data_IF_727796962183
#
_entry.id   IF_727796962183
#
_cell.length_a   1.000
_cell.length_b   1.000
_cell.length_c   1.000
_cell.angle_alpha   90.00
_cell.angle_beta   90.00
_cell.angle_gamma   90.00
#
_symmetry.space_group_name_H-M   'P 1'
#
loop_
_entity.id
_entity.type
_entity.pdbx_description
1 polymer ?
#
# COMPACT_ATOMS: atom_id res chain seq x y z
N UNK A 1 20.93 14.66 -10.30
CA UNK A 1 20.05 13.97 -8.49
C UNK A 1 19.90 14.60 -7.99
N UNK A 2 19.80 16.21 -7.48
CA UNK A 2 19.43 17.30 -7.34
C UNK A 2 18.27 17.58 -7.46
N UNK A 3 18.24 18.22 -9.01
CA UNK A 3 16.97 18.16 -9.43
C UNK A 3 15.18 16.92 -9.32
N UNK A 4 15.46 16.21 -9.16
CA UNK A 4 15.01 15.02 -9.59
C UNK A 4 14.53 15.20 -8.04
N UNK A 5 15.39 14.66 -7.30
CA UNK A 5 14.60 15.17 -5.64
C UNK A 5 13.59 16.13 -5.39
N UNK A 6 14.01 17.43 -5.74
CA UNK A 6 13.34 18.49 -5.96
C UNK A 6 12.24 18.74 -7.05
N UNK A 7 12.37 17.74 -7.91
CA UNK A 7 11.13 18.02 -8.91
C UNK A 7 9.72 16.88 -8.57
N UNK A 8 10.44 15.49 -7.45
CA UNK A 8 9.77 14.97 -6.21
C UNK A 8 9.37 15.84 -5.31
N UNK A 9 9.79 16.33 -4.90
CA UNK A 9 8.99 17.40 -3.54
C UNK A 9 8.20 18.26 -3.93
N UNK A 10 8.50 18.55 -5.23
CA UNK A 10 7.66 20.06 -5.57
C UNK A 10 6.01 19.25 -6.30
N UNK A 11 6.19 17.98 -6.79
CA UNK A 11 5.06 17.28 -7.61
C UNK A 11 4.42 16.97 -6.23
N UNK A 12 4.37 16.32 -5.10
CA UNK A 12 4.13 16.06 -3.50
C UNK A 12 3.65 17.43 -3.33
N UNK A 13 4.37 18.62 -3.48
CA UNK A 13 3.66 19.99 -2.60
C UNK A 13 2.47 20.51 -3.70
N UNK A 14 2.33 20.38 -4.97
CA UNK A 14 1.10 21.01 -5.72
C UNK A 14 0.69 19.94 -5.54
N UNK A 15 0.08 18.83 -4.92
CA UNK A 15 -0.99 18.01 -5.02
C UNK A 15 -1.70 18.63 -3.37
N UNK A 16 -1.03 19.41 -3.09
CA UNK A 16 -1.63 19.32 -1.29
C UNK A 16 -2.25 20.98 -0.81
N UNK A 17 -2.92 21.84 -1.58
CA UNK A 17 -3.93 22.87 -1.54
C UNK A 17 -5.43 22.48 -2.21
N UNK A 18 -5.47 20.98 -3.05
CA UNK A 18 -6.75 21.04 -3.72
C UNK A 18 -7.27 20.07 -1.67
N UNK A 19 -7.21 18.94 -1.60
CA UNK A 19 -7.42 18.21 -0.26
C UNK A 19 -8.07 19.16 0.91
N UNK A 20 -7.22 20.02 1.19
CA UNK A 20 -7.62 20.85 2.52
C UNK A 20 -8.83 21.50 2.26
N UNK A 21 -9.49 21.49 1.39
CA UNK A 21 -10.86 21.88 1.21
C UNK A 21 -12.08 21.49 1.30
N UNK A 22 -11.65 20.00 0.93
CA UNK A 22 -13.23 19.06 1.75
C UNK A 22 -13.08 18.29 2.89
N UNK A 23 -12.34 18.31 3.92
CA UNK A 23 -12.65 17.83 5.68
C UNK A 23 -13.45 18.36 6.11
N UNK A 24 -14.83 18.10 5.55
CA UNK A 24 -16.11 18.63 6.97
C UNK A 24 -16.29 16.72 7.17
N UNK A 25 -15.34 16.21 7.84
CA UNK A 25 -15.59 14.48 8.49
C UNK A 25 -14.37 14.56 9.52
N UNK A 26 -14.87 13.42 10.24
CA UNK A 26 -14.18 13.62 11.86
C UNK A 26 -12.73 13.08 11.26
N UNK A 27 -11.64 12.75 12.40
CA UNK A 27 -10.14 12.55 12.48
C UNK A 27 -10.31 11.02 11.85
N UNK A 28 -11.11 9.96 12.61
CA UNK A 28 -11.22 9.31 11.68
C UNK A 28 -11.13 8.55 10.57
N UNK A 29 -11.79 9.39 9.45
CA UNK A 29 -12.16 9.31 7.90
C UNK A 29 -10.50 9.78 7.37
N UNK A 30 -9.80 10.75 7.95
CA UNK A 30 -8.72 11.26 7.65
C UNK A 30 -7.36 10.10 8.01
N UNK A 31 -8.19 9.27 9.24
CA UNK A 31 -6.77 8.19 9.67
C UNK A 31 -6.90 6.72 8.07
N UNK A 32 -8.23 6.77 8.41
CA UNK A 32 -8.60 5.50 6.85
C UNK A 32 -8.39 6.37 5.40
N UNK A 33 -8.16 7.06 5.42
CA UNK A 33 -8.19 7.57 3.71
C UNK A 33 -6.42 7.84 3.87
N UNK A 34 -5.54 8.25 4.97
CA UNK A 34 -4.17 8.68 4.63
C UNK A 34 -3.47 7.15 4.87
N UNK A 35 -3.97 5.60 5.56
CA UNK A 35 -3.49 4.76 5.59
C UNK A 35 -3.65 3.93 4.01
N UNK A 36 -5.12 4.23 3.81
CA UNK A 36 -5.53 4.05 2.09
C UNK A 36 -4.68 4.34 1.39
N UNK A 37 -4.51 5.36 1.33
CA UNK A 37 -3.58 6.19 0.49
C UNK A 37 -1.74 5.71 0.36
N UNK A 38 -1.65 5.95 1.54
CA UNK A 38 -0.09 4.87 1.71
C UNK A 38 -0.12 3.71 1.25
N UNK A 39 -0.89 2.32 1.47
CA UNK A 39 -1.31 1.15 0.77
C UNK A 39 -1.43 1.14 -0.80
N UNK A 40 -2.12 1.81 -0.83
CA UNK A 40 -2.70 1.73 -2.36
C UNK A 40 -1.27 2.83 -3.79
N UNK A 41 -1.26 3.94 -3.02
CA UNK A 41 -0.63 4.78 -4.04
C UNK A 41 0.97 4.53 -3.87
N UNK A 42 1.32 5.26 -2.27
CA UNK A 42 2.36 5.39 -1.99
C UNK A 42 3.64 3.81 -2.33
N UNK A 43 2.95 2.98 -1.43
CA UNK A 43 3.86 1.48 -1.49
C UNK A 43 3.92 1.02 -3.05
N UNK A 44 2.90 1.05 -3.69
CA UNK A 44 3.66 0.64 -4.94
C UNK A 44 4.07 1.65 -5.95
N UNK A 45 4.49 2.99 -5.64
CA UNK A 45 5.34 4.13 -6.09
C UNK A 45 6.38 3.98 -6.15
N UNK A 46 6.66 3.41 -4.76
CA UNK A 46 8.05 3.17 -4.36
C UNK A 46 8.60 1.81 -4.62
N UNK A 47 8.13 1.06 -4.71
CA UNK A 47 8.16 -0.48 -5.61
C UNK A 47 8.35 -0.36 -6.60
N UNK A 48 7.97 1.10 -7.39
CA UNK A 48 8.23 0.83 -9.06
C UNK A 48 9.07 1.97 -9.56
N UNK A 49 9.30 2.64 -8.14
CA UNK A 49 11.03 3.62 -8.97
C UNK A 49 11.98 2.70 -8.01
N UNK A 50 12.07 2.04 -6.96
CA UNK A 50 13.04 1.20 -6.70
C UNK A 50 13.36 0.12 -7.87
N UNK A 51 12.69 -0.33 -8.14
CA UNK A 51 12.27 -1.11 -9.54
C UNK A 51 13.20 -0.56 -10.51
N UNK A 52 12.54 0.20 -10.94
CA UNK A 52 13.23 1.22 -12.08
C UNK A 52 14.80 1.40 -11.54
N UNK A 53 15.10 1.84 -10.95
CA UNK A 53 16.56 2.28 -10.40
C UNK A 53 17.05 0.89 -10.44
N UNK A 54 16.71 -0.10 -9.89
CA UNK A 54 17.58 -1.41 -10.08
C UNK A 54 17.54 -1.68 -11.16
N UNK A 55 16.55 -1.76 -12.28
CA UNK A 55 17.30 -1.92 -13.67
C UNK A 55 18.42 -1.15 -14.57
N UNK A 56 17.90 0.19 -14.11
CA UNK A 56 19.08 1.13 -14.87
C UNK A 56 20.56 0.92 -13.84
N UNK A 57 20.80 0.55 -12.43
CA UNK A 57 21.80 0.59 -12.27
C UNK A 57 22.68 -1.22 -12.95
N UNK A 58 21.73 -2.15 -12.56
CA UNK A 58 22.28 -3.51 -13.63
C UNK A 58 22.95 -3.14 -14.83
N UNK A 59 22.11 -2.10 -15.86
CA UNK A 59 22.60 -2.11 -16.80
C UNK A 59 23.48 -1.08 -17.21
N UNK A 60 23.72 -0.38 -16.08
CA UNK A 60 24.73 0.84 -16.32
C UNK A 60 25.90 0.11 -15.94
N UNK A 61 26.07 -0.74 -15.23
CA UNK A 61 27.04 -1.71 -14.32
C UNK A 61 27.70 -2.55 -15.61
N UNK A 62 26.52 -3.39 -16.02
CA UNK A 62 27.50 -4.03 -17.04
C UNK A 62 27.94 -3.37 -18.73
N UNK A 63 27.54 -2.14 -19.27
CA UNK A 63 28.03 -1.66 -20.11
C UNK A 63 29.41 -1.15 -19.36
N UNK A 64 29.35 -0.30 -18.12
CA UNK A 64 30.33 -0.06 -17.98
C UNK A 64 31.58 -0.53 -17.71
N UNK A 65 31.55 -1.61 -17.27
CA UNK A 65 32.93 -2.84 -16.67
C UNK A 65 32.65 -3.74 -17.71
N UNK A 66 32.54 -4.47 -19.01
CA UNK A 66 32.28 -5.06 -20.12
C UNK A 66 33.68 -4.99 -20.78
N UNK A 67 34.43 -4.10 -20.81
CA UNK A 67 35.40 -3.33 -21.93
C UNK A 67 36.92 -4.05 -21.14
N UNK A 68 36.62 -4.07 -20.21
CA UNK A 68 38.22 -4.24 -19.46
C UNK A 68 38.64 -5.51 -18.23
N UNK A 69 39.20 -6.50 -18.85
CA UNK A 69 39.42 -7.44 -17.76
C UNK A 69 39.37 -7.54 -16.45
N UNK A 70 40.09 -6.96 -15.69
CA UNK A 70 39.67 -6.23 -14.57
C UNK A 70 38.42 -5.60 -14.28
N UNK A 71 37.68 -5.01 -15.06
CA UNK A 71 36.41 -4.78 -15.01
C UNK A 71 35.87 -5.65 -14.74
N UNK A 72 35.43 -6.54 -15.63
CA UNK A 72 35.49 -8.12 -15.71
C UNK A 72 35.14 -8.61 -14.26
N UNK A 73 35.70 -8.25 -13.73
CA UNK A 73 36.07 -9.22 -12.14
C UNK A 73 34.95 -8.95 -10.57
N UNK A 74 35.21 -7.41 -10.64
CA UNK A 74 34.15 -6.10 -10.28
C UNK A 74 32.74 -6.27 -10.46
N UNK A 75 32.70 -6.32 -11.88
CA UNK A 75 31.39 -6.38 -12.71
C UNK A 75 30.49 -8.02 -12.30
N UNK A 76 31.27 -8.94 -11.83
CA UNK A 76 30.61 -9.94 -11.41
C UNK A 76 30.51 -10.06 -9.98
N UNK A 77 30.82 -9.61 -9.21
CA UNK A 77 31.39 -9.06 -7.84
C UNK A 77 29.71 -8.48 -7.51
N UNK A 78 29.60 -7.36 -8.49
CA UNK A 78 28.68 -6.40 -8.44
C UNK A 78 27.30 -6.94 -8.94
N UNK A 79 27.65 -7.59 -9.59
CA UNK A 79 26.10 -8.47 -10.36
C UNK A 79 25.39 -9.57 -9.50
N UNK A 80 26.54 -10.34 -8.86
CA UNK A 80 25.99 -10.65 -7.48
C UNK A 80 25.54 -10.02 -6.37
N UNK A 81 26.36 -9.13 -5.87
CA UNK A 81 25.29 -8.45 -5.07
C UNK A 81 23.94 -7.56 -5.34
N UNK A 82 23.47 -7.30 -6.71
CA UNK A 82 23.13 -6.88 -7.31
C UNK A 82 20.91 -8.19 -6.86
N UNK A 83 21.76 -9.17 -7.54
CA UNK A 83 21.11 -10.49 -7.20
C UNK A 83 20.52 -10.85 -5.83
N UNK A 84 21.62 -10.49 -5.01
CA UNK A 84 20.84 -10.85 -3.78
C UNK A 84 20.32 -9.70 -3.32
N UNK A 85 20.43 -8.35 -3.69
CA UNK A 85 19.53 -7.34 -3.24
C UNK A 85 18.08 -7.51 -3.75
N UNK A 86 17.93 -8.25 -5.26
CA UNK A 86 16.58 -7.86 -5.81
C UNK A 86 15.80 -9.20 -5.07
N UNK A 87 16.66 -10.90 -4.86
CA UNK A 87 15.88 -11.82 -4.26
C UNK A 87 15.49 -11.24 -2.65
N UNK A 88 16.28 -10.64 -2.01
CA UNK A 88 15.70 -9.90 -0.38
C UNK A 88 14.49 -9.09 -0.61
N UNK A 89 14.80 -8.21 -1.45
CA UNK A 89 13.16 -7.52 -1.70
C UNK A 89 12.18 -8.31 -1.99
N UNK A 90 12.41 -9.12 -2.68
CA UNK A 90 11.26 -10.20 -3.18
C UNK A 90 10.70 -10.90 -2.32
N UNK A 91 11.60 -11.20 -1.31
CA UNK A 91 11.55 -12.32 -0.37
C UNK A 91 10.38 -12.09 1.01
N UNK A 92 10.58 -10.50 1.19
CA UNK A 92 10.51 -9.69 2.15
C UNK A 92 8.52 -9.40 1.67
N UNK A 93 8.38 -9.46 0.90
CA UNK A 93 7.11 -9.06 0.48
C UNK A 93 6.63 -9.90 0.44
N UNK A 94 6.75 -11.26 -0.85
CA UNK A 94 6.31 -12.22 -0.99
C UNK A 94 6.12 -13.28 0.40
N UNK A 95 6.89 -13.28 1.60
CA UNK A 95 6.85 -13.79 2.96
C UNK A 95 5.68 -12.60 3.81
N UNK A 96 5.19 -11.21 3.44
CA UNK A 96 4.55 -10.39 4.09
C UNK A 96 2.75 -11.26 3.31
N UNK A 97 2.80 -11.18 1.75
CA UNK A 97 1.78 -11.58 1.40
C UNK A 97 1.12 -13.01 1.94
N UNK A 98 2.04 -13.79 2.05
CA UNK A 98 1.82 -15.53 2.29
C UNK A 98 2.02 -15.22 3.96
N UNK A 99 2.02 -14.22 4.58
CA UNK A 99 1.09 -14.08 6.19
C UNK A 99 -0.36 -13.52 5.79
N UNK A 100 -0.08 -12.40 5.09
CA UNK A 100 -1.72 -12.06 4.89
C UNK A 100 -2.52 -13.05 4.37
N UNK A 101 -2.44 -13.70 3.24
CA UNK A 101 -3.51 -14.83 2.97
C UNK A 101 -3.24 -15.86 3.99
N UNK A 102 -2.06 -16.27 4.52
CA UNK A 102 -2.20 -17.42 5.53
C UNK A 102 -3.33 -17.30 6.71
N UNK A 103 -3.31 -16.09 7.39
CA UNK A 103 -3.79 -15.72 8.72
C UNK A 103 -5.03 -15.48 8.32
N UNK A 104 -5.73 -15.07 6.77
CA UNK A 104 -7.16 -14.56 6.44
C UNK A 104 -7.59 -13.42 6.51
N UNK A 105 -6.38 -12.32 6.81
CA UNK A 105 -6.18 -11.13 7.01
C UNK A 105 -6.78 -10.54 5.35
N UNK A 106 -7.40 -11.04 5.35
CA UNK A 106 -7.84 -10.53 3.77
C UNK A 106 -8.98 -9.31 4.11
N UNK A 107 -9.15 -8.39 3.76
CA UNK A 107 -10.04 -7.12 3.73
C UNK A 107 -11.54 -7.22 3.07
N UNK A 108 -11.50 -8.69 2.87
CA UNK A 108 -13.00 -9.08 2.29
C UNK A 108 -13.61 -9.73 3.08
N UNK A 109 -12.80 -10.10 4.29
CA UNK A 109 -13.29 -10.91 5.28
C UNK A 109 -13.88 -10.27 6.57
N UNK A 110 -14.96 -9.90 6.67
CA UNK A 110 -15.36 -9.03 7.76
C UNK A 110 -15.90 -9.87 8.81
N UNK A 111 -14.93 -10.48 9.87
CA UNK A 111 -15.11 -11.24 10.67
C UNK A 111 -16.49 -10.88 12.19
N UNK A 112 -17.92 -11.32 11.25
CA UNK A 112 -18.91 -11.15 12.37
C UNK A 112 -18.94 -12.34 13.40
N UNK A 113 -19.35 -11.87 13.99
CA UNK A 113 -19.74 -12.89 15.46
C UNK A 113 -20.98 -13.41 15.50
N UNK A 114 -20.99 -14.50 15.30
CA UNK A 114 -22.15 -15.61 15.39
C UNK A 114 -22.84 -15.58 16.51
N UNK A 115 -23.08 -14.52 17.33
CA UNK A 115 -24.19 -14.13 18.56
C UNK A 115 -24.19 -12.53 18.14
N UNK A 116 -25.98 -12.61 18.12
CA UNK A 116 -26.96 -13.24 18.11
C UNK A 116 -27.37 -13.28 16.29
N UNK A 117 -28.17 -14.28 16.10
CA UNK A 117 -28.94 -14.44 14.66
C UNK A 117 -29.34 -13.33 14.20
N UNK A 118 -29.07 -12.68 12.73
CA UNK A 118 -29.81 -12.11 11.89
C UNK A 118 -28.96 -10.39 11.94
N UNK A 119 -27.22 -10.64 12.08
CA UNK A 119 -26.62 -9.49 12.21
C UNK A 119 -26.48 -8.84 10.74
N UNK A 120 -26.11 -7.60 10.76
CA UNK A 120 -26.42 -7.20 9.26
C UNK A 120 -25.04 -6.91 8.86
N UNK A 121 -24.31 -7.22 9.22
CA UNK A 121 -22.98 -8.21 8.79
C UNK A 121 -22.78 -9.45 8.18
N UNK A 122 -23.42 -10.02 8.20
CA UNK A 122 -24.12 -11.24 7.58
C UNK A 122 -25.10 -11.07 6.27
N UNK A 123 -25.86 -9.84 6.36
CA UNK A 123 -26.93 -9.54 5.08
C UNK A 123 -26.71 -9.15 3.63
N UNK A 124 -25.44 -8.61 3.68
CA UNK A 124 -24.24 -8.08 2.59
C UNK A 124 -25.10 -6.37 2.49
N UNK A 125 -25.88 -5.88 3.42
CA UNK A 125 -26.25 -4.65 3.57
C UNK A 125 -25.11 -4.08 4.61
N UNK A 126 -24.26 -3.35 3.75
CA UNK A 126 -23.33 -2.38 4.23
C UNK A 126 -23.40 -1.28 5.51
N UNK A 127 -22.32 -1.13 6.27
CA UNK A 127 -22.71 -0.30 8.00
C UNK A 127 -23.51 0.49 7.76
N UNK A 128 -24.56 0.27 8.04
CA UNK A 128 -26.14 1.54 8.17
C UNK A 128 -25.47 2.12 9.47
N UNK A 129 -25.61 2.86 9.34
CA UNK A 129 -25.33 4.00 10.70
C UNK A 129 -26.57 3.17 11.66
N UNK A 130 -25.52 2.89 13.48
CA UNK A 130 -26.38 2.64 13.95
C UNK A 130 -27.31 3.42 14.36
N UNK A 131 -28.54 3.16 13.99
CA UNK A 131 -29.51 3.86 14.05
C UNK A 131 -30.20 3.24 15.90
N UNK A 132 -30.54 4.26 16.45
CA UNK A 132 -30.94 3.32 17.94
C UNK A 132 -32.08 3.20 17.72
N UNK A 133 -32.52 1.68 18.06
CA UNK A 133 -34.08 1.19 18.10
C UNK A 133 -34.92 2.07 18.12
N UNK A 134 -34.80 2.98 18.01
CA UNK A 134 -36.62 3.91 18.92
C UNK A 134 -37.69 4.05 17.75
N UNK A 135 -37.69 3.17 17.27
CA UNK A 135 -38.50 2.87 16.17
C UNK A 135 -39.89 1.69 17.00
N UNK A 136 -39.79 1.41 18.31
CA UNK A 136 -40.64 1.37 19.27
C UNK A 136 -41.76 2.58 19.40
N UNK A 137 -42.35 3.03 18.22
CA UNK A 137 -43.11 3.43 18.32
C UNK A 137 -44.90 2.48 18.53
N UNK A 138 -45.19 2.03 19.75
CA UNK A 138 -46.56 1.66 19.89
C UNK A 138 -47.48 2.25 19.03
N UNK A 139 -47.97 1.87 18.11
CA UNK A 139 -49.46 2.02 17.32
C UNK A 139 -50.25 0.64 18.41
N UNK A 140 -50.52 1.27 18.90
CA UNK A 140 -52.10 1.01 20.02
C UNK A 140 -53.17 1.66 19.21
N UNK A 141 -53.97 0.26 19.37
CA UNK A 141 -55.66 0.69 18.43
C UNK A 141 -56.47 1.53 19.63
N UNK A 142 -57.50 1.54 19.09
CA UNK A 142 -58.83 2.94 19.69
C UNK A 142 -58.69 4.10 20.12
#
# INVERSE_FOLDING_TARGET
MKKVFVMLCAVAATLTPATAFAATSSIQQLLKDSMLFVNKTLLPLLFALAFLFFLVNVVRYFIAHGADEKGREQAKRLAVWGIIAFVLMVSIWGIVNLLVSGFGIDRNNVVCPDYPPGNPCQTGSGPTPIVPSRELSPTTPI
#
